data_IF_468571350406
#
_entry.id   IF_468571350406
#
_cell.length_a   1.000
_cell.length_b   1.000
_cell.length_c   1.000
_cell.angle_alpha   90.00
_cell.angle_beta   90.00
_cell.angle_gamma   90.00
#
_symmetry.space_group_name_H-M   'P 1'
#
loop_
_entity.id
_entity.type
_entity.pdbx_description
1 polymer ?
#
# COMPACT_ATOMS: atom_id res chain seq x y z
N UNK A 1 28.38 -37.92 -32.06
CA UNK A 1 26.90 -38.52 -31.14
C UNK A 1 26.22 -37.26 -30.64
N UNK A 2 24.94 -37.20 -31.01
CA UNK A 2 23.96 -36.41 -30.77
C UNK A 2 23.59 -36.81 -29.12
N UNK A 3 23.57 -36.22 -28.20
CA UNK A 3 23.78 -36.96 -27.20
C UNK A 3 21.73 -36.40 -26.84
N UNK A 4 20.60 -36.71 -26.51
CA UNK A 4 19.11 -36.42 -26.20
C UNK A 4 19.72 -35.10 -25.10
N UNK A 5 18.85 -33.83 -25.22
CA UNK A 5 18.95 -32.69 -24.41
C UNK A 5 17.60 -32.25 -24.58
N UNK A 6 17.03 -31.55 -23.06
CA UNK A 6 15.77 -31.16 -22.99
C UNK A 6 15.87 -29.48 -23.93
N UNK A 7 14.43 -29.63 -24.74
CA UNK A 7 14.02 -28.36 -25.47
C UNK A 7 13.23 -27.37 -24.90
N UNK A 8 13.32 -26.19 -24.99
CA UNK A 8 12.29 -25.32 -24.45
C UNK A 8 12.08 -24.65 -25.92
N UNK A 9 10.72 -24.47 -26.35
CA UNK A 9 10.03 -23.53 -27.26
C UNK A 9 10.00 -22.32 -26.94
N UNK A 10 10.51 -21.07 -27.07
CA UNK A 10 10.34 -19.55 -26.43
C UNK A 10 9.32 -19.12 -27.27
N UNK A 11 8.71 -18.57 -26.98
CA UNK A 11 7.88 -17.22 -27.56
C UNK A 11 9.02 -15.82 -26.91
N UNK A 12 9.22 -14.88 -28.30
CA UNK A 12 9.81 -13.83 -27.61
C UNK A 12 8.68 -12.51 -27.69
N UNK A 13 7.94 -11.75 -26.86
CA UNK A 13 7.32 -11.10 -26.59
C UNK A 13 7.65 -9.85 -26.18
N UNK A 14 7.05 -8.89 -26.19
CA UNK A 14 7.17 -7.67 -24.96
C UNK A 14 6.66 -7.63 -24.25
N UNK A 15 6.54 -6.91 -22.90
CA UNK A 15 5.99 -7.02 -21.31
C UNK A 15 6.66 -5.70 -20.62
N UNK A 16 5.74 -5.51 -19.90
CA UNK A 16 6.14 -4.65 -18.96
C UNK A 16 5.91 -4.94 -17.18
N UNK A 17 6.94 -5.09 -16.70
CA UNK A 17 6.88 -4.82 -15.08
C UNK A 17 6.61 -3.72 -14.34
N UNK A 18 5.11 -4.17 -13.40
CA UNK A 18 4.16 -3.70 -12.37
C UNK A 18 4.24 -3.74 -11.22
N UNK A 19 4.33 -3.06 -10.13
CA UNK A 19 4.16 -3.15 -8.42
C UNK A 19 2.85 -4.18 -8.49
N UNK A 20 3.29 -5.62 -7.65
CA UNK A 20 2.14 -6.23 -7.10
C UNK A 20 0.99 -5.30 -6.64
N UNK A 21 -0.20 -6.23 -6.53
CA UNK A 21 -1.29 -5.57 -5.82
C UNK A 21 -0.71 -6.14 -4.03
N UNK A 22 -1.47 -5.34 -3.36
CA UNK A 22 -0.65 -5.41 -1.62
C UNK A 22 0.70 -5.03 -1.14
N UNK A 23 1.55 -4.62 -2.17
CA UNK A 23 2.91 -4.29 -1.90
C UNK A 23 2.37 -2.41 -1.70
N UNK A 24 1.38 -1.83 -1.72
CA UNK A 24 1.26 -0.56 -2.09
C UNK A 24 0.20 -0.01 -0.89
N UNK A 25 0.89 0.64 0.21
CA UNK A 25 -0.22 0.97 1.20
C UNK A 25 -0.49 2.91 0.89
N UNK A 26 -1.63 3.37 1.36
CA UNK A 26 -1.93 5.10 1.08
C UNK A 26 -2.18 5.60 2.26
N UNK A 27 -1.49 6.13 2.55
CA UNK A 27 -1.59 7.18 3.69
C UNK A 27 -2.64 8.22 3.78
N UNK A 28 -3.55 8.28 4.60
CA UNK A 28 -4.73 8.97 4.30
C UNK A 28 -5.08 10.00 5.31
N UNK A 29 -5.31 10.86 5.36
CA UNK A 29 -6.52 12.44 6.21
C UNK A 29 -6.56 11.92 7.23
N UNK A 30 -6.32 11.56 8.64
CA UNK A 30 -7.23 11.18 9.84
C UNK A 30 -7.81 12.15 10.55
N UNK A 31 -7.42 13.44 10.12
CA UNK A 31 -8.02 14.64 10.37
C UNK A 31 -8.73 15.26 9.40
N UNK A 32 -9.51 15.99 9.49
CA UNK A 32 -9.41 17.64 8.60
C UNK A 32 -8.55 18.42 8.80
N UNK A 33 -7.99 19.01 7.74
CA UNK A 33 -7.09 20.42 8.17
C UNK A 33 -5.98 21.02 6.99
N UNK A 34 -4.97 21.92 6.91
CA UNK A 34 -4.30 22.12 5.94
C UNK A 34 -2.95 21.10 5.85
N UNK A 35 -2.57 21.23 5.13
CA UNK A 35 -1.28 20.15 4.67
C UNK A 35 0.15 20.35 4.69
N UNK A 36 0.83 20.46 5.63
CA UNK A 36 2.47 20.49 5.60
C UNK A 36 3.29 19.59 5.67
N UNK A 37 4.21 19.56 4.53
CA UNK A 37 5.00 18.35 4.82
C UNK A 37 6.02 18.60 5.86
N UNK A 38 6.37 17.10 6.49
CA UNK A 38 7.49 17.00 7.62
C UNK A 38 9.13 16.89 7.25
N UNK A 39 9.54 18.00 6.32
CA UNK A 39 10.95 17.51 5.96
C UNK A 39 10.35 17.75 4.27
N UNK A 40 11.48 17.51 3.57
CA UNK A 40 11.48 17.07 2.17
C UNK A 40 11.25 15.61 1.64
N UNK A 41 9.67 16.08 1.53
CA UNK A 41 8.92 14.13 0.82
C UNK A 41 9.00 14.22 -0.55
N UNK A 42 9.58 13.23 -1.24
CA UNK A 42 9.60 13.26 -2.84
C UNK A 42 9.44 12.34 -3.68
N UNK A 43 9.08 11.97 -4.46
CA UNK A 43 8.65 10.46 -5.26
C UNK A 43 10.26 9.58 -4.70
N UNK A 44 10.46 8.67 -5.03
CA UNK A 44 11.30 7.67 -4.63
C UNK A 44 11.77 8.09 -3.25
N UNK A 45 11.56 8.44 -2.63
CA UNK A 45 12.07 8.48 -1.09
C UNK A 45 12.06 7.43 -0.57
N UNK A 46 12.85 6.42 -0.01
CA UNK A 46 12.74 5.80 1.05
C UNK A 46 12.41 6.11 2.69
N UNK A 47 11.21 5.27 3.07
CA UNK A 47 10.95 5.87 4.25
C UNK A 47 10.38 4.52 5.00
N UNK A 48 10.33 4.33 6.33
CA UNK A 48 10.08 3.39 7.18
C UNK A 48 8.85 3.28 7.84
N UNK A 49 8.10 2.50 8.27
CA UNK A 49 6.96 2.42 8.72
C UNK A 49 7.01 3.64 10.41
N UNK A 50 6.27 4.04 9.97
CA UNK A 50 5.93 5.13 11.74
C UNK A 50 6.49 5.86 10.82
N UNK A 51 7.11 6.91 9.88
CA UNK A 51 7.97 7.73 9.67
C UNK A 51 6.66 8.99 9.22
N UNK A 52 6.70 10.15 9.60
CA UNK A 52 6.05 11.07 9.50
C UNK A 52 6.27 11.93 8.34
N UNK A 53 5.21 12.06 7.49
CA UNK A 53 5.16 11.91 5.77
C UNK A 53 4.64 13.80 5.83
N UNK A 54 3.49 13.99 6.26
CA UNK A 54 2.83 15.35 6.27
C UNK A 54 2.47 15.21 7.87
N UNK A 55 2.03 16.81 7.98
CA UNK A 55 1.08 17.50 9.31
C UNK A 55 -0.10 18.08 8.37
N UNK A 56 -0.97 18.18 9.20
CA UNK A 56 -2.47 18.14 9.42
C UNK A 56 -2.42 19.25 10.11
N UNK A 57 -2.58 20.32 10.05
CA UNK A 57 -2.89 21.33 11.10
C UNK A 57 -4.15 21.76 10.80
N UNK A 58 -5.17 22.03 12.36
CA UNK A 58 -6.48 22.42 12.35
C UNK A 58 -6.68 24.09 12.78
N UNK A 59 -5.80 24.04 12.99
CA UNK A 59 -5.39 25.54 14.20
C UNK A 59 -6.35 26.50 13.63
N UNK A 60 -6.72 27.16 12.67
CA UNK A 60 -7.18 28.40 12.09
C UNK A 60 -8.38 27.64 11.19
N UNK A 61 -8.98 26.38 11.42
CA UNK A 61 -10.45 26.04 10.88
C UNK A 61 -11.79 26.87 11.98
N UNK A 62 -12.67 27.08 11.43
CA UNK A 62 -14.11 27.16 11.71
C UNK A 62 -14.22 26.21 12.75
N UNK A 63 -14.28 25.15 12.40
CA UNK A 63 -15.19 24.35 13.60
C UNK A 63 -13.58 23.76 15.01
N UNK A 64 -12.49 24.60 14.37
CA UNK A 64 -11.43 24.38 15.34
C UNK A 64 -11.00 23.02 15.82
N UNK A 65 -9.84 22.67 16.51
CA UNK A 65 -9.09 21.61 16.31
C UNK A 65 -9.63 20.02 16.83
N UNK A 66 -10.21 19.52 15.99
CA UNK A 66 -10.87 18.36 16.52
C UNK A 66 -9.95 17.74 17.78
N UNK A 67 -8.47 17.42 17.86
CA UNK A 67 -7.96 16.80 19.26
C UNK A 67 -8.05 17.62 20.61
N UNK A 68 -8.17 18.95 20.27
CA UNK A 68 -8.61 19.58 21.67
C UNK A 68 -9.90 19.43 21.78
N UNK A 69 -11.09 19.43 21.07
CA UNK A 69 -12.55 19.56 21.35
C UNK A 69 -12.90 18.51 21.95
N UNK A 70 -12.49 16.52 21.39
CA UNK A 70 -11.87 15.52 22.38
C UNK A 70 -11.26 15.82 23.23
N UNK A 71 -10.15 16.18 24.24
CA UNK A 71 -9.46 16.54 24.91
C UNK A 71 -10.76 17.18 25.91
N UNK A 72 -11.04 18.19 25.56
CA UNK A 72 -12.37 18.98 26.30
C UNK A 72 -13.01 17.99 27.16
N UNK A 73 -13.59 17.27 25.80
CA UNK A 73 -14.76 16.46 26.53
C UNK A 73 -14.00 15.01 27.46
N UNK A 74 -12.83 14.55 27.41
CA UNK A 74 -12.66 13.56 28.14
C UNK A 74 -12.35 14.12 29.73
N UNK A 75 -11.87 16.05 30.09
CA UNK A 75 -11.33 16.10 30.75
C UNK A 75 -12.76 16.38 31.85
N UNK A 76 -13.76 16.58 30.81
CA UNK A 76 -15.18 17.17 31.69
C UNK A 76 -15.52 15.64 31.94
N UNK A 77 -15.55 14.87 31.18
CA UNK A 77 -16.25 13.56 31.62
C UNK A 77 -15.39 13.16 32.72
N UNK A 78 -14.13 12.95 32.47
CA UNK A 78 -13.62 12.44 33.95
C UNK A 78 -13.74 12.75 34.99
N UNK A 79 -13.98 14.23 35.37
CA UNK A 79 -13.97 14.74 36.57
C UNK A 79 -15.82 14.92 36.54
N UNK A 80 -16.15 14.04 36.19
CA UNK A 80 -17.83 13.60 36.63
C UNK A 80 -17.45 12.22 36.74
N UNK A 81 -16.99 11.65 36.09
CA UNK A 81 -16.46 10.25 36.53
C UNK A 81 -16.14 9.87 37.45
N UNK A 82 -15.28 10.86 38.14
CA UNK A 82 -14.51 10.86 39.54
C UNK A 82 -15.58 11.50 40.53
N UNK A 83 -16.25 12.13 40.31
CA UNK A 83 -17.59 13.01 40.74
C UNK A 83 -18.28 11.77 41.83
N UNK A 84 -18.53 11.22 40.71
CA UNK A 84 -20.12 10.08 40.63
C UNK A 84 -19.30 8.98 41.61
N UNK A 85 -18.58 8.26 41.41
CA UNK A 85 -17.36 7.28 42.09
C UNK A 85 -17.42 7.96 43.46
N UNK A 86 -16.71 8.71 43.82
CA UNK A 86 -17.20 9.08 45.31
C UNK A 86 -18.02 9.18 46.02
N UNK A 87 -19.56 9.77 45.33
CA UNK A 87 -20.99 9.57 45.80
C UNK A 87 -21.21 8.40 45.72
N UNK A 88 -21.37 7.58 44.92
CA UNK A 88 -21.84 6.33 44.77
C UNK A 88 -21.49 5.39 46.31
N UNK A 89 -20.27 5.41 46.57
CA UNK A 89 -19.73 4.68 47.58
C UNK A 89 -20.55 4.59 49.03
N UNK A 90 -20.88 6.41 48.87
CA UNK A 90 -21.48 7.06 49.79
C UNK A 90 -23.68 6.58 49.79
N UNK A 91 -23.56 5.79 48.90
CA UNK A 91 -25.45 5.92 48.29
C UNK A 91 -25.82 7.13 48.11
N UNK A 92 -25.20 8.29 48.00
CA UNK A 92 -25.89 9.61 47.81
C UNK A 92 -26.59 9.71 45.90
N UNK A 93 -25.96 8.99 45.01
CA UNK A 93 -26.08 8.40 44.16
C UNK A 93 -26.58 6.97 43.30
N UNK A 94 -27.38 7.05 42.60
CA UNK A 94 -27.52 5.41 42.33
C UNK A 94 -26.49 4.92 41.43
N UNK A 95 -26.36 3.57 41.18
CA UNK A 95 -26.03 2.73 40.62
C UNK A 95 -25.99 3.09 39.02
N UNK A 96 -27.15 3.46 38.49
CA UNK A 96 -27.36 3.67 37.47
C UNK A 96 -26.88 5.03 36.83
N UNK A 97 -26.73 6.06 38.14
CA UNK A 97 -26.62 7.36 37.47
C UNK A 97 -24.75 6.82 37.07
N UNK A 98 -24.46 6.62 38.07
CA UNK A 98 -22.59 5.82 38.17
C UNK A 98 -22.59 5.43 36.85
N UNK A 99 -23.10 4.14 36.34
CA UNK A 99 -22.69 3.29 35.23
C UNK A 99 -23.11 4.64 34.04
N UNK A 100 -23.81 5.55 33.75
CA UNK A 100 -23.90 6.46 32.78
C UNK A 100 -22.93 7.42 32.62
N UNK A 101 -22.16 8.00 33.74
CA UNK A 101 -20.98 8.73 34.03
C UNK A 101 -20.08 7.71 33.64
N UNK A 102 -20.05 6.40 33.74
CA UNK A 102 -18.80 5.90 33.17
C UNK A 102 -18.93 5.71 31.72
N UNK A 103 -19.74 5.42 31.08
CA UNK A 103 -20.05 5.03 29.56
C UNK A 103 -19.82 6.54 29.04
N UNK A 104 -20.34 7.42 29.63
CA UNK A 104 -19.95 8.82 28.72
C UNK A 104 -18.40 8.93 28.99
N UNK A 105 -17.33 9.03 29.94
CA UNK A 105 -15.91 9.06 30.30
C UNK A 105 -15.42 8.04 29.37
N UNK A 106 -15.82 6.60 29.50
CA UNK A 106 -15.24 5.44 28.29
C UNK A 106 -15.15 6.41 26.87
N UNK A 107 -16.26 6.31 26.37
CA UNK A 107 -16.56 6.85 25.17
C UNK A 107 -15.55 8.57 24.93
N UNK A 108 -15.42 9.09 25.76
CA UNK A 108 -14.97 10.39 25.69
C UNK A 108 -13.17 9.94 25.61
N UNK A 109 -12.97 9.03 26.57
CA UNK A 109 -11.40 8.86 26.58
C UNK A 109 -10.81 7.80 25.15
N UNK A 110 -11.78 7.18 24.78
CA UNK A 110 -11.74 6.16 23.57
C UNK A 110 -11.85 7.37 22.51
N UNK A 111 -12.50 8.07 22.47
CA UNK A 111 -12.57 9.72 21.38
C UNK A 111 -11.34 10.56 21.41
N UNK A 112 -10.45 10.58 22.58
CA UNK A 112 -9.38 11.25 22.68
C UNK A 112 -8.30 10.63 22.47
N UNK A 113 -8.24 9.57 22.72
CA UNK A 113 -6.89 8.72 22.45
C UNK A 113 -7.01 8.12 20.65
N UNK A 114 -8.24 7.77 20.21
CA UNK A 114 -8.00 7.82 18.57
C UNK A 114 -7.61 9.09 18.24
N UNK A 115 -8.25 10.35 18.21
CA UNK A 115 -7.54 11.86 17.63
C UNK A 115 -5.65 12.08 18.23
N UNK A 116 -5.74 11.99 19.75
CA UNK A 116 -4.49 12.53 20.32
C UNK A 116 -3.19 11.61 19.98
N UNK A 117 -3.61 10.69 19.00
CA UNK A 117 -2.08 9.64 18.44
C UNK A 117 -1.65 10.57 17.41
N UNK A 118 -0.26 10.71 17.59
CA UNK A 118 0.53 11.60 16.53
C UNK A 118 0.25 13.18 16.25
N UNK A 119 -0.95 13.47 17.71
CA UNK A 119 -0.72 14.76 17.18
C UNK A 119 0.31 15.57 18.35
N UNK A 120 0.78 16.61 17.47
CA UNK A 120 1.65 17.41 18.23
C UNK A 120 1.40 19.35 18.33
N UNK A 121 2.23 20.10 18.96
CA UNK A 121 1.83 21.57 18.66
C UNK A 121 1.75 22.30 17.54
N UNK A 122 2.40 21.01 16.45
CA UNK A 122 1.89 21.45 14.78
C UNK A 122 0.77 21.22 13.94
N UNK A 123 0.51 20.37 14.79
CA UNK A 123 -0.52 19.50 13.78
C UNK A 123 -0.97 17.69 14.39
N UNK A 124 -1.41 17.04 13.58
CA UNK A 124 -2.02 15.87 13.51
C UNK A 124 -0.93 15.52 12.21
N UNK A 125 0.07 14.51 12.99
CA UNK A 125 1.13 14.13 11.95
C UNK A 125 0.48 12.59 10.98
N UNK A 126 0.73 12.39 9.98
CA UNK A 126 0.14 11.12 9.14
C UNK A 126 1.58 10.75 8.76
N UNK A 127 1.56 9.20 9.36
CA UNK A 127 2.41 8.39 9.28
C UNK A 127 2.75 7.74 8.08
N UNK A 128 3.95 6.98 7.83
CA UNK A 128 3.58 6.28 6.79
C UNK A 128 3.22 4.67 7.33
N UNK A 129 2.37 4.01 6.71
CA UNK A 129 1.46 2.85 7.19
C UNK A 129 2.71 1.31 6.84
N UNK A 130 3.86 1.32 6.10
CA UNK A 130 4.23 0.59 5.68
C UNK A 130 5.89 1.14 5.11
N UNK A 131 7.11 0.54 5.73
CA UNK A 131 8.52 0.88 5.46
C UNK A 131 8.44 0.69 3.59
N UNK A 132 8.79 1.34 2.91
CA UNK A 132 9.51 0.90 1.51
C UNK A 132 9.64 2.34 0.31
N UNK A 133 8.93 2.52 -0.67
CA UNK A 133 9.27 4.08 -0.77
C UNK A 133 8.42 4.69 -1.26
N UNK A 134 8.35 5.86 -1.22
CA UNK A 134 6.83 6.74 -1.42
C UNK A 134 6.90 6.86 -3.29
N UNK A 135 5.70 6.45 -3.78
CA UNK A 135 5.64 6.24 -4.66
C UNK A 135 4.90 7.98 -5.76
N UNK A 136 4.07 8.16 -4.86
CA UNK A 136 3.03 9.02 -5.58
C UNK A 136 2.79 10.07 -4.10
N UNK A 137 2.95 11.51 -4.45
CA UNK A 137 2.38 12.59 -3.54
C UNK A 137 0.59 13.19 -4.42
N UNK A 138 -0.21 12.50 -3.60
CA UNK A 138 -1.39 13.00 -3.96
C UNK A 138 -2.01 14.38 -3.36
N UNK A 139 -1.03 15.23 -2.95
CA UNK A 139 -1.61 16.78 -2.04
C UNK A 139 -0.21 17.57 -2.04
N UNK A 140 -0.14 18.53 -2.05
CA UNK A 140 0.63 19.50 -2.06
C UNK A 140 0.43 20.64 -1.08
N UNK A 141 1.35 21.23 -0.47
CA UNK A 141 2.14 22.38 0.52
C UNK A 141 0.93 22.91 0.46
N UNK A 142 0.06 23.41 1.69
CA UNK A 142 -1.33 24.13 2.34
C UNK A 142 -2.16 23.63 1.50
N UNK A 143 -2.76 22.63 0.49
CA UNK A 143 -4.17 21.82 0.56
C UNK A 143 -5.18 21.82 1.34
N UNK A 144 -5.96 22.01 1.26
CA UNK A 144 -7.04 21.79 2.06
C UNK A 144 -7.50 20.33 2.03
N UNK A 145 -7.69 19.42 3.38
CA UNK A 145 -7.62 18.19 3.02
C UNK A 145 -8.72 17.68 4.16
N UNK A 146 -9.59 16.90 3.69
CA UNK A 146 -11.02 16.06 4.74
C UNK A 146 -10.56 14.80 4.94
N UNK A 147 -11.13 14.02 5.95
CA UNK A 147 -10.91 13.02 6.45
C UNK A 147 -11.07 11.71 5.25
N UNK A 148 -10.17 10.70 5.59
CA UNK A 148 -10.29 9.58 4.59
C UNK A 148 -9.22 10.01 3.18
N UNK A 149 -9.29 11.47 2.76
CA UNK A 149 -8.18 11.68 1.63
C UNK A 149 -7.42 11.31 1.50
N UNK A 150 -6.74 10.39 0.54
CA UNK A 150 -5.72 10.09 0.50
C UNK A 150 -4.53 11.19 -0.11
N UNK A 151 -3.19 10.67 0.99
CA UNK A 151 -2.13 12.14 1.07
C UNK A 151 -0.99 11.34 0.18
N UNK A 152 -0.22 10.22 0.63
CA UNK A 152 0.60 9.97 -0.16
C UNK A 152 0.89 8.24 0.08
N UNK A 153 1.13 8.08 -1.48
CA UNK A 153 1.35 6.23 -1.70
C UNK A 153 2.65 5.59 -1.29
N UNK A 154 2.60 4.92 -0.89
CA UNK A 154 4.01 4.00 -0.05
C UNK A 154 3.80 2.48 -0.63
N UNK A 155 5.27 2.25 -1.89
CA UNK A 155 5.16 0.69 -1.52
C UNK A 155 6.73 0.24 -1.74
N UNK A 156 6.27 -0.84 -1.67
CA UNK A 156 7.30 -2.09 -1.02
C UNK A 156 7.91 -2.33 -1.84
N UNK A 157 7.55 -2.90 -3.36
CA UNK A 157 8.46 -3.45 -4.57
C UNK A 157 8.64 -4.48 -4.07
N UNK A 158 8.22 -5.23 -2.91
CA UNK A 158 9.33 -6.88 -2.84
C UNK A 158 8.43 -7.59 -3.89
N UNK A 159 6.88 -7.31 -4.00
CA UNK A 159 6.57 -8.47 -5.27
C UNK A 159 6.73 -7.29 -6.86
N UNK A 160 6.78 -7.90 -7.49
CA UNK A 160 6.35 -7.38 -8.47
C UNK A 160 5.86 -8.40 -9.68
N UNK A 161 4.82 -7.98 -10.45
CA UNK A 161 4.40 -8.79 -11.97
C UNK A 161 4.96 -8.27 -12.98
N UNK A 162 4.94 -9.05 -13.83
CA UNK A 162 5.80 -9.38 -15.02
C UNK A 162 4.28 -9.79 -16.31
N UNK A 163 4.06 -8.45 -16.92
CA UNK A 163 2.82 -8.75 -17.82
C UNK A 163 3.52 -8.76 -18.96
N UNK A 164 3.71 -10.07 -19.95
CA UNK A 164 3.85 -10.02 -21.19
C UNK A 164 2.75 -10.06 -22.16
N UNK A 165 2.24 -9.40 -23.46
CA UNK A 165 1.26 -9.19 -24.17
C UNK A 165 1.93 -9.92 -25.08
N UNK A 166 1.41 -11.12 -25.52
CA UNK A 166 1.18 -12.26 -26.43
C UNK A 166 0.01 -12.32 -27.22
N UNK A 167 0.70 -12.56 -28.96
CA UNK A 167 0.08 -12.12 -29.54
C UNK A 167 -0.81 -13.52 -29.78
N UNK A 168 -2.39 -13.45 -30.22
CA UNK A 168 -3.44 -14.11 -30.16
C UNK A 168 -3.09 -15.17 -31.11
N UNK A 169 -2.07 -15.68 -31.84
CA UNK A 169 -1.74 -16.51 -32.81
C UNK A 169 -1.29 -17.36 -31.45
N UNK A 170 -0.72 -17.57 -30.31
CA UNK A 170 0.16 -18.38 -29.77
C UNK A 170 -0.81 -18.99 -28.13
N UNK A 171 -2.09 -18.83 -28.44
CA UNK A 171 -3.08 -19.05 -27.52
C UNK A 171 -3.12 -20.43 -27.09
N UNK A 172 -3.23 -21.17 -28.29
CA UNK A 172 -3.20 -22.82 -28.06
C UNK A 172 -1.76 -23.31 -27.19
N UNK A 173 -0.86 -22.62 -27.16
CA UNK A 173 0.62 -23.03 -26.90
C UNK A 173 0.70 -22.36 -25.42
N UNK A 174 -0.05 -21.37 -24.99
CA UNK A 174 -0.13 -20.61 -23.48
C UNK A 174 -0.20 -21.79 -22.28
N UNK A 175 -1.20 -22.78 -22.53
CA UNK A 175 -1.22 -23.92 -21.07
C UNK A 175 0.10 -24.69 -20.96
N UNK A 176 1.06 -24.52 -22.48
CA UNK A 176 2.63 -25.43 -22.19
C UNK A 176 3.58 -24.36 -21.61
N UNK A 177 3.42 -23.00 -21.04
CA UNK A 177 3.98 -22.21 -20.62
C UNK A 177 4.14 -22.22 -19.38
N UNK A 178 5.64 -23.00 -18.89
CA UNK A 178 5.94 -23.14 -17.56
C UNK A 178 6.21 -21.99 -16.79
N UNK A 179 7.47 -21.19 -17.61
CA UNK A 179 7.98 -19.71 -16.82
C UNK A 179 8.48 -18.81 -18.16
N UNK A 180 9.11 -17.76 -17.72
CA UNK A 180 9.53 -16.84 -18.36
C UNK A 180 10.92 -16.26 -18.23
N UNK A 181 11.79 -15.88 -19.23
CA UNK A 181 12.71 -15.18 -18.85
C UNK A 181 12.77 -13.61 -19.17
N UNK A 182 13.16 -12.37 -18.83
CA UNK A 182 13.03 -11.11 -19.23
C UNK A 182 14.79 -10.32 -19.57
N UNK A 183 14.46 -9.53 -20.06
CA UNK A 183 15.88 -8.62 -20.45
C UNK A 183 14.91 -7.32 -19.93
N UNK A 184 15.86 -6.64 -19.12
CA UNK A 184 15.43 -4.92 -18.82
C UNK A 184 16.63 -3.91 -19.91
N UNK A 185 15.95 -2.91 -20.24
CA UNK A 185 16.91 -2.37 -21.48
C UNK A 185 18.09 -1.19 -20.44
N UNK A 186 18.21 -1.07 -19.19
CA UNK A 186 18.75 0.06 -18.89
C UNK A 186 20.00 -0.58 -18.16
N UNK A 187 19.97 -2.05 -17.93
CA UNK A 187 21.12 -3.34 -17.73
C UNK A 187 21.37 -3.95 -18.61
N UNK A 188 20.66 -4.59 -19.52
CA UNK A 188 21.13 -5.91 -20.69
C UNK A 188 21.41 -6.86 -19.62
N UNK A 189 20.53 -7.17 -18.41
CA UNK A 189 20.80 -8.29 -17.40
C UNK A 189 19.74 -9.33 -17.79
N UNK A 190 19.93 -10.45 -18.28
CA UNK A 190 18.41 -11.42 -18.50
C UNK A 190 18.43 -12.04 -16.95
N UNK A 191 16.88 -11.91 -16.46
CA UNK A 191 16.40 -12.32 -15.22
C UNK A 191 15.90 -13.50 -15.72
N UNK A 192 16.01 -14.75 -15.27
CA UNK A 192 15.11 -15.83 -14.79
C UNK A 192 14.10 -15.58 -13.35
N UNK A 193 12.88 -16.19 -14.47
CA UNK A 193 11.80 -15.65 -13.49
C UNK A 193 11.99 -17.20 -12.33
N UNK A 194 12.55 -18.48 -13.06
CA UNK A 194 12.53 -19.41 -11.87
C UNK A 194 13.60 -19.06 -10.58
N UNK A 195 14.47 -18.47 -10.85
CA UNK A 195 15.51 -17.82 -9.58
C UNK A 195 15.23 -16.66 -8.89
N UNK A 196 14.19 -16.12 -9.22
CA UNK A 196 13.38 -14.94 -8.59
C UNK A 196 11.84 -15.63 -8.09
N UNK A 197 11.74 -16.95 -8.22
CA UNK A 197 10.28 -17.41 -7.35
C UNK A 197 9.31 -17.52 -7.86
N UNK A 198 9.75 -16.66 -9.13
CA UNK A 198 8.38 -16.31 -10.11
C UNK A 198 7.44 -17.91 -10.68
N UNK A 199 5.93 -17.54 -10.20
CA UNK A 199 5.07 -18.29 -10.87
C UNK A 199 4.31 -17.31 -11.87
N UNK A 200 3.64 -17.97 -12.57
CA UNK A 200 2.50 -17.51 -13.69
C UNK A 200 1.15 -17.88 -12.64
N UNK A 201 0.47 -16.48 -12.88
CA UNK A 201 -1.09 -16.35 -12.11
C UNK A 201 -1.91 -16.65 -13.05
N UNK A 202 -1.56 -16.38 -14.05
CA UNK A 202 -3.49 -15.83 -15.53
C UNK A 202 -2.17 -15.72 -16.58
N UNK A 203 -3.34 -16.50 -17.76
CA UNK A 203 -3.25 -16.07 -18.54
C UNK A 203 -4.71 -15.62 -19.08
N UNK A 204 -4.69 -14.57 -20.28
CA UNK A 204 -5.85 -14.19 -20.90
C UNK A 204 -7.32 -14.54 -20.73
N UNK A 205 -8.17 -14.49 -20.06
CA UNK A 205 -9.77 -14.38 -20.37
C UNK A 205 -9.85 -12.97 -20.53
N UNK A 206 -9.37 -12.08 -20.31
CA UNK A 206 -9.25 -10.42 -20.49
C UNK A 206 -9.05 -10.13 -21.34
N UNK A 207 -9.12 -10.23 -22.78
CA UNK A 207 -8.63 -8.77 -23.66
C UNK A 207 -8.37 -7.46 -23.11
N UNK A 208 -7.71 -6.86 -23.02
CA UNK A 208 -7.56 -5.46 -22.41
C UNK A 208 -8.32 -4.91 -24.00
N UNK A 209 -8.22 -3.35 -24.12
CA UNK A 209 -9.00 -2.66 -25.13
C UNK A 209 -8.21 -2.45 -26.32
N UNK A 210 -6.83 -3.26 -26.44
CA UNK A 210 -6.54 -3.92 -27.71
C UNK A 210 -6.64 -5.51 -27.78
N UNK A 211 -7.34 -6.16 -28.65
CA UNK A 211 -8.37 -6.97 -28.56
C UNK A 211 -6.92 -8.09 -29.18
N UNK A 212 -5.76 -7.76 -29.85
CA UNK A 212 -4.65 -8.45 -30.61
C UNK A 212 -3.64 -8.78 -29.77
N UNK A 213 -3.61 -9.02 -28.32
CA UNK A 213 -3.11 -9.68 -27.54
C UNK A 213 -3.76 -10.39 -26.24
N UNK A 214 -2.53 -11.16 -25.76
CA UNK A 214 -3.35 -12.08 -24.38
C UNK A 214 -2.43 -11.61 -23.72
N UNK A 215 -3.11 -11.17 -22.73
CA UNK A 215 -1.53 -11.10 -21.10
C UNK A 215 -1.98 -12.25 -20.40
N UNK A 216 -0.27 -12.43 -20.79
CA UNK A 216 0.26 -13.62 -19.25
C UNK A 216 1.08 -12.90 -18.52
N UNK A 217 0.47 -13.37 -16.87
CA UNK A 217 1.11 -12.62 -16.06
C UNK A 217 1.49 -13.49 -15.13
N UNK A 218 3.00 -13.44 -14.85
CA UNK A 218 3.89 -14.19 -13.61
C UNK A 218 3.62 -12.70 -12.47
N UNK A 219 4.01 -14.04 -11.36
CA UNK A 219 4.25 -12.69 -10.47
C UNK A 219 6.00 -13.28 -9.58
N UNK A 220 6.75 -12.66 -9.28
CA UNK A 220 8.20 -12.87 -9.07
C UNK A 220 8.44 -11.70 -7.89
N UNK A 221 9.48 -12.06 -7.21
CA UNK A 221 10.23 -11.79 -5.57
C UNK A 221 11.44 -10.40 -6.54
N UNK A 222 11.26 -9.44 -6.15
CA UNK A 222 12.10 -8.31 -6.78
C UNK A 222 13.28 -8.49 -5.47
N UNK A 223 13.84 -9.03 -6.46
CA UNK A 223 15.50 -8.71 -5.57
C UNK A 223 16.67 -7.38 -5.44
N UNK A 224 15.97 -6.09 -5.91
CA UNK A 224 16.14 -4.60 -5.27
C UNK A 224 16.73 -4.35 -7.02
N UNK A 225 16.70 -5.02 -7.90
CA UNK A 225 17.67 -4.46 -9.15
C UNK A 225 16.09 -4.35 -10.63
N UNK A 226 15.30 -4.80 -9.98
CA UNK A 226 13.91 -4.81 -11.19
C UNK A 226 13.02 -3.27 -10.95
N UNK A 227 13.09 -2.17 -11.78
CA UNK A 227 12.42 -1.27 -11.79
C UNK A 227 11.13 -1.80 -12.02
N UNK A 228 10.21 -1.02 -11.17
CA UNK A 228 8.20 -1.04 -11.39
C UNK A 228 8.01 -0.23 -12.95
N UNK A 229 7.33 -0.26 -13.70
CA UNK A 229 7.23 0.07 -14.49
C UNK A 229 7.82 0.37 -15.93
N UNK A 230 8.77 -0.07 -15.74
CA UNK A 230 9.81 -1.18 -17.16
C UNK A 230 8.91 -2.05 -18.09
N UNK A 231 9.68 -1.39 -19.09
CA UNK A 231 9.34 -2.28 -20.83
C UNK A 231 10.10 -2.99 -20.33
N UNK A 232 10.04 -4.22 -20.61
CA UNK A 232 10.81 -5.46 -20.98
C UNK A 232 11.06 -6.52 -22.45
N UNK A 233 11.79 -7.36 -22.82
CA UNK A 233 11.84 -7.91 -23.35
C UNK A 233 11.27 -9.09 -22.80
N UNK A 234 10.60 -10.34 -23.19
CA UNK A 234 9.94 -11.39 -23.21
C UNK A 234 10.14 -12.54 -23.34
N UNK A 235 10.74 -13.85 -22.76
CA UNK A 235 10.92 -14.77 -23.37
C UNK A 235 10.21 -15.93 -22.28
N UNK A 236 8.98 -16.26 -23.08
CA UNK A 236 8.78 -17.12 -22.51
C UNK A 236 9.01 -18.53 -22.91
N UNK A 237 8.99 -20.06 -21.49
CA UNK A 237 9.62 -20.42 -22.23
C UNK A 237 8.32 -21.80 -21.78
N UNK A 238 8.22 -22.79 -22.57
CA UNK A 238 7.82 -24.17 -22.14
C UNK A 238 7.93 -24.85 -21.86
N UNK A 239 7.20 -25.84 -20.90
CA UNK A 239 7.60 -26.70 -19.83
C UNK A 239 8.58 -27.65 -20.78
N UNK A 240 9.71 -27.96 -19.88
CA UNK A 240 10.82 -28.73 -20.85
C UNK A 240 9.66 -30.09 -21.29
N UNK A 241 9.96 -29.94 -22.94
CA UNK A 241 10.16 -31.18 -23.46
C UNK A 241 11.38 -32.09 -23.08
N UNK A 242 10.88 -33.71 -22.37
CA UNK A 242 12.44 -34.70 -22.39
C UNK A 242 12.32 -35.28 -23.37
N UNK A 243 13.97 -35.67 -23.89
CA UNK A 243 13.72 -36.66 -24.74
C UNK A 243 13.83 -36.55 -26.42
N UNK A 244 14.45 -35.19 -26.66
CA UNK A 244 13.87 -34.15 -28.11
C UNK A 244 15.26 -34.64 -28.49
N UNK A 245 15.28 -35.64 -30.03
CA UNK A 245 16.56 -35.57 -30.71
C UNK A 245 16.32 -34.38 -31.89
#
# INVERSE_FOLDING_TARGET
TVEPGSFHQGIKTSGQVMAAQGDESVAVATVAGVVSFKGKVIEGMSVSKGTPLVVLSSKNMADGDPVQKARIAYEVSKKEYERMKALVGNKIVSEKEFAQAEQIYENARISYEAVAKNHSASGQAVVSPISGYVKNLLVKEGDYVSVGQPLVSVTQNRKLFLRADVSEKYYPYLNSIGSANFCTPYNNKVYTLKELGGRMLSYGKASGENGYYVPVTFEFDNKGDVIPGSFVEVFLLSSPMENVL
#
